data_IF_201567616614
#
_entry.id   IF_201567616614
#
_cell.length_a   1.000
_cell.length_b   1.000
_cell.length_c   1.000
_cell.angle_alpha   90.00
_cell.angle_beta   90.00
_cell.angle_gamma   90.00
#
_symmetry.space_group_name_H-M   'P 1'
#
loop_
_entity.id
_entity.type
_entity.pdbx_description
1 polymer ?
#
# COMPACT_ATOMS: atom_id res chain seq x y z
N UNK A 1 0.11 0.42 11.69
CA UNK A 1 0.97 1.10 12.46
C UNK A 1 2.63 0.04 12.04
N UNK A 2 2.13 -1.43 11.61
CA UNK A 2 3.27 -2.14 11.53
C UNK A 2 3.77 -1.52 10.65
N UNK A 3 3.53 -1.20 8.85
CA UNK A 3 4.30 -1.16 7.66
C UNK A 3 5.47 -0.05 7.39
N UNK A 4 5.18 1.20 7.95
CA UNK A 4 6.30 2.11 8.73
C UNK A 4 6.97 1.87 9.54
N UNK A 5 6.60 0.56 10.07
CA UNK A 5 8.08 -0.10 11.45
C UNK A 5 8.98 -1.15 10.83
N UNK A 6 8.98 -1.52 9.93
CA UNK A 6 9.46 -2.45 9.08
C UNK A 6 10.35 -1.92 7.95
N UNK A 7 10.02 -1.14 7.35
CA UNK A 7 10.63 -0.40 6.33
C UNK A 7 10.35 0.90 5.83
N UNK A 8 11.17 1.71 6.50
CA UNK A 8 10.87 3.64 6.77
C UNK A 8 11.65 3.83 6.11
N UNK A 9 12.67 3.34 5.14
CA UNK A 9 13.04 4.33 4.21
C UNK A 9 12.86 3.83 2.79
N UNK A 10 12.04 2.33 2.29
CA UNK A 10 12.04 1.57 1.08
C UNK A 10 10.85 2.15 0.63
N UNK A 11 9.87 2.47 1.71
CA UNK A 11 8.34 2.75 1.37
C UNK A 11 7.78 4.20 1.04
N UNK A 12 7.32 4.31 -0.26
CA UNK A 12 6.76 5.14 -0.77
C UNK A 12 5.39 5.09 -0.65
N UNK A 13 4.35 6.25 0.07
CA UNK A 13 2.99 6.24 -0.03
C UNK A 13 2.70 7.04 -0.89
N UNK A 14 2.02 7.01 -2.01
CA UNK A 14 1.64 7.96 -3.52
C UNK A 14 0.44 8.96 -2.37
N UNK A 15 0.29 9.68 -3.52
CA UNK A 15 -1.60 10.47 -3.31
C UNK A 15 -2.69 9.63 -3.07
N UNK A 16 -3.02 9.53 -2.29
CA UNK A 16 -4.38 8.92 -2.27
C UNK A 16 -5.01 9.41 -3.28
N UNK A 17 -5.93 8.58 -4.22
CA UNK A 17 -6.35 9.30 -5.55
C UNK A 17 -7.93 8.64 -5.20
N UNK A 18 -9.11 9.39 -5.43
CA UNK A 18 -10.44 8.79 -5.45
C UNK A 18 -11.23 8.64 -6.68
N UNK A 19 -11.75 7.25 -6.35
CA UNK A 19 -12.19 6.76 -7.71
C UNK A 19 -13.51 7.39 -7.72
N UNK A 20 -14.12 7.31 -9.33
CA UNK A 20 -15.61 7.55 -9.23
C UNK A 20 -16.40 6.65 -8.84
N UNK A 21 -16.12 5.81 -8.10
CA UNK A 21 -17.23 5.20 -7.32
C UNK A 21 -17.14 5.10 -5.84
N UNK A 22 -16.15 6.67 -5.73
CA UNK A 22 -16.37 6.92 -4.18
C UNK A 22 -15.51 6.49 -3.51
N UNK A 23 -14.81 5.22 -3.81
CA UNK A 23 -13.56 4.74 -3.19
C UNK A 23 -12.55 5.29 -3.12
N UNK A 24 -11.79 5.41 -2.40
CA UNK A 24 -10.10 5.47 -2.51
C UNK A 24 -9.02 4.77 -2.80
N UNK A 25 -8.42 4.88 -4.06
CA UNK A 25 -7.10 4.10 -3.93
C UNK A 25 -5.65 5.04 -3.84
N UNK A 26 -4.95 3.78 -3.11
CA UNK A 26 -3.24 3.93 -2.51
C UNK A 26 -2.50 3.57 -3.13
N UNK A 27 -1.77 3.75 -3.79
CA UNK A 27 -0.82 2.96 -3.86
C UNK A 27 0.66 3.25 -3.19
N UNK A 28 1.49 2.17 -3.06
CA UNK A 28 2.61 1.88 -2.01
C UNK A 28 3.82 1.39 -2.80
N UNK A 29 4.68 2.09 -3.39
CA UNK A 29 5.93 1.86 -3.74
C UNK A 29 6.77 1.36 -3.27
N UNK A 30 7.48 -0.10 -2.80
CA UNK A 30 8.23 -0.19 -2.03
C UNK A 30 9.53 -0.57 -3.04
N UNK A 31 10.84 -0.23 -2.65
CA UNK A 31 11.88 -0.03 -3.74
C UNK A 31 12.43 -0.99 -3.41
N UNK A 32 13.15 -2.27 -5.00
CA UNK A 32 13.45 -2.90 -5.25
C UNK A 32 12.64 -4.42 -4.62
N UNK A 33 10.90 -4.19 -4.91
CA UNK A 33 10.00 -5.24 -4.34
C UNK A 33 8.70 -4.78 -5.36
N UNK A 34 8.42 -3.74 -5.75
CA UNK A 34 7.48 -3.04 -6.85
C UNK A 34 6.49 -1.88 -5.77
N UNK A 35 5.34 -2.39 -7.13
CA UNK A 35 4.59 -1.27 -6.54
C UNK A 35 3.25 -1.89 -6.15
N UNK A 36 2.82 -1.52 -4.98
CA UNK A 36 0.78 -2.19 -4.85
C UNK A 36 0.31 -1.10 -4.62
N UNK A 37 -1.22 -1.79 -5.19
CA UNK A 37 -2.16 -0.56 -5.47
C UNK A 37 -3.28 -1.31 -4.04
N UNK A 38 -3.64 -0.65 -3.00
CA UNK A 38 -4.75 -0.50 -1.97
C UNK A 38 -6.16 -0.07 -2.70
N UNK A 39 -7.11 -0.34 -2.72
CA UNK A 39 -8.86 0.29 -2.67
C UNK A 39 -9.53 -0.02 -1.48
N UNK A 40 -10.12 0.96 -1.15
CA UNK A 40 -11.23 1.01 -0.01
C UNK A 40 -12.09 1.97 -0.37
N UNK A 41 -13.33 2.11 1.05
CA UNK A 41 -14.21 2.96 1.22
C UNK A 41 -13.18 4.32 1.87
N UNK A 42 -12.30 3.89 2.87
CA UNK A 42 -11.53 5.29 3.39
C UNK A 42 -10.28 5.36 2.83
N UNK A 43 -9.01 6.21 3.15
CA UNK A 43 -7.83 6.35 3.10
C UNK A 43 -7.06 5.23 3.96
N UNK A 44 -7.47 5.01 5.76
CA UNK A 44 -6.63 3.91 6.13
C UNK A 44 -7.26 2.70 5.76
N UNK A 45 -8.52 1.69 4.96
CA UNK A 45 -8.67 0.63 4.62
C UNK A 45 -7.64 0.69 3.11
N UNK A 46 -7.59 1.28 2.39
CA UNK A 46 -7.05 1.54 1.20
C UNK A 46 -5.57 1.43 1.60
N UNK A 47 -5.11 2.16 2.41
CA UNK A 47 -3.76 2.62 2.94
C UNK A 47 -3.40 0.46 3.42
N UNK A 48 -4.44 0.18 4.60
CA UNK A 48 -3.79 -1.39 4.96
C UNK A 48 -4.07 -2.32 4.10
N UNK A 49 -4.69 -2.25 2.69
CA UNK A 49 -4.98 -3.29 1.44
C UNK A 49 -3.99 -2.80 1.39
N UNK A 50 -3.42 -2.27 0.93
CA UNK A 50 -1.95 -1.82 0.02
C UNK A 50 -1.18 -2.61 0.51
N UNK A 51 -1.09 -1.65 1.78
CA UNK A 51 0.10 -2.80 2.69
C UNK A 51 -0.17 -4.37 3.34
N UNK A 52 -1.11 -4.93 3.39
CA UNK A 52 -1.11 -6.33 3.01
C UNK A 52 -0.83 -6.96 2.02
N UNK A 53 -1.17 -6.28 0.86
CA UNK A 53 -0.34 -6.85 -0.56
C UNK A 53 0.68 -7.03 -0.82
N UNK A 54 1.45 -5.85 -0.45
CA UNK A 54 2.30 -5.81 0.27
C UNK A 54 3.51 -6.75 0.75
N UNK A 55 3.05 -7.00 2.08
CA UNK A 55 3.69 -7.97 2.95
C UNK A 55 3.44 -9.10 2.10
N UNK A 56 1.97 -9.69 2.19
CA UNK A 56 2.01 -10.91 1.33
C UNK A 56 2.96 -11.20 -0.07
N UNK A 57 3.32 -10.28 -1.31
CA UNK A 57 4.30 -10.49 -1.97
C UNK A 57 6.00 -10.44 -1.59
N UNK A 58 6.01 -9.67 -0.26
CA UNK A 58 7.52 -9.89 0.23
C UNK A 58 7.61 -11.19 0.64
N UNK A 59 6.59 -11.48 1.12
CA UNK A 59 6.84 -13.18 2.30
C UNK A 59 6.30 -14.06 0.81
N UNK A 60 6.16 -14.02 0.11
CA UNK A 60 6.83 -14.97 -1.23
C UNK A 60 7.77 -14.75 -2.10
N UNK A 61 8.39 -13.96 -1.67
CA UNK A 61 10.05 -13.63 -2.58
C UNK A 61 11.04 -13.94 -1.40
N UNK A 62 10.45 -14.79 -0.38
CA UNK A 62 11.40 -14.98 0.59
C UNK A 62 11.55 -16.57 0.40
#
# INVERSE_FOLDING_TARGET
>A
RELLELEPETVKFEKPERLLDGRIRVTVEIIGKGRFKGVGRNYRIAKNAAAKCALKNLRRLD
#
